data_IF_468735366034
#
_entry.id   IF_468735366034
#
_cell.length_a   1.000
_cell.length_b   1.000
_cell.length_c   1.000
_cell.angle_alpha   90.00
_cell.angle_beta   90.00
_cell.angle_gamma   90.00
#
_symmetry.space_group_name_H-M   'P 1'
#
loop_
_entity.id
_entity.type
_entity.pdbx_description
1 polymer ?
#
# COMPACT_ATOMS: atom_id res chain seq x y z
N UNK A 1 8.24 10.18 -2.01
CA UNK A 1 8.27 9.51 -0.95
C UNK A 1 9.35 8.80 -1.52
N UNK A 2 9.90 7.24 -0.58
CA UNK A 2 10.93 6.01 -0.86
C UNK A 2 9.54 5.08 -1.59
N UNK A 3 9.99 4.17 -1.52
CA UNK A 3 9.24 2.48 -2.06
C UNK A 3 8.95 2.35 -0.50
N UNK A 4 10.09 2.54 0.18
CA UNK A 4 9.86 2.01 1.70
C UNK A 4 8.48 2.66 2.56
N UNK A 5 8.45 4.01 2.32
CA UNK A 5 7.30 4.59 2.67
C UNK A 5 6.33 4.62 2.04
N UNK A 6 5.88 3.82 1.13
CA UNK A 6 4.58 3.51 0.74
C UNK A 6 4.56 1.86 0.87
N UNK A 7 5.77 1.33 1.09
CA UNK A 7 5.27 -0.04 1.75
C UNK A 7 4.96 0.24 3.49
N UNK A 8 5.06 0.99 4.11
CA UNK A 8 4.74 1.40 5.74
C UNK A 8 3.53 2.09 5.62
N UNK A 9 3.07 2.53 4.52
CA UNK A 9 1.37 3.14 4.57
C UNK A 9 0.75 2.00 3.82
N UNK A 10 1.20 1.09 2.79
CA UNK A 10 -0.11 -0.16 2.59
C UNK A 10 -0.01 -0.88 4.26
N UNK A 11 0.93 -0.95 4.56
CA UNK A 11 1.11 -1.87 5.96
C UNK A 11 0.30 -1.32 6.59
N UNK A 12 -0.09 -0.13 7.01
CA UNK A 12 -0.76 0.83 7.79
C UNK A 12 -2.28 0.19 7.31
N UNK A 13 -2.68 0.63 6.20
CA UNK A 13 -4.09 0.39 5.89
C UNK A 13 -4.43 -0.75 5.81
N UNK A 14 -3.95 -2.00 5.64
CA UNK A 14 -4.00 -3.33 6.18
C UNK A 14 -4.06 -3.40 7.42
N UNK A 15 -3.83 -2.90 8.31
CA UNK A 15 -4.16 -3.01 9.84
C UNK A 15 -4.91 -2.58 9.96
N UNK A 16 -5.41 -1.27 9.52
CA UNK A 16 -7.07 -0.71 9.55
C UNK A 16 -7.79 -1.49 8.81
N UNK A 17 -7.79 -2.02 8.22
CA UNK A 17 -8.43 -2.78 7.65
C UNK A 17 -9.02 -4.15 8.39
N UNK A 18 -8.25 -4.63 8.90
CA UNK A 18 -8.15 -6.00 9.50
C UNK A 18 -9.16 -5.68 10.94
N UNK A 19 -8.70 -4.05 11.58
CA UNK A 19 -9.54 -3.80 12.38
C UNK A 19 -11.06 -3.42 12.30
N UNK A 20 -11.30 -3.19 10.77
CA UNK A 20 -12.19 -2.13 11.37
C UNK A 20 -13.57 -3.08 11.52
N UNK A 21 -14.82 -2.29 11.87
CA UNK A 21 -15.76 -3.06 12.03
C UNK A 21 -16.67 -3.26 10.65
N UNK A 22 -16.77 -2.56 9.95
CA UNK A 22 -17.78 -2.68 8.73
C UNK A 22 -17.07 -3.10 7.79
N UNK A 23 -17.75 -4.06 6.70
CA UNK A 23 -17.12 -4.66 5.60
C UNK A 23 -16.75 -3.40 4.77
N UNK A 24 -17.88 -2.20 4.76
CA UNK A 24 -17.19 -1.43 3.86
C UNK A 24 -16.00 -0.33 4.20
N UNK A 25 -16.38 -0.47 5.52
CA UNK A 25 -14.60 0.01 5.98
C UNK A 25 -13.17 -0.49 5.77
N UNK A 26 -13.89 -1.66 5.88
CA UNK A 26 -12.64 -3.07 5.46
C UNK A 26 -12.10 -2.65 4.09
N UNK A 27 -13.31 -2.98 3.32
CA UNK A 27 -12.90 -2.37 1.92
C UNK A 27 -11.99 -1.32 1.42
N UNK A 28 -12.43 -0.44 1.94
CA UNK A 28 -11.98 0.81 2.00
C UNK A 28 -10.11 0.72 2.12
N UNK A 29 -10.18 0.37 3.55
CA UNK A 29 -8.71 0.06 4.00
C UNK A 29 -8.00 -0.69 2.97
N UNK A 30 -8.16 -1.72 2.68
CA UNK A 30 -7.58 -2.47 1.66
C UNK A 30 -7.34 -2.18 0.42
N UNK A 31 -8.52 -1.43 -0.05
CA UNK A 31 -8.29 -0.86 -1.71
C UNK A 31 -7.01 0.18 -1.57
N UNK A 32 -7.17 1.21 -0.63
CA UNK A 32 -5.79 1.68 -0.48
C UNK A 32 -4.27 1.63 0.62
N UNK A 33 -4.44 -0.04 0.99
CA UNK A 33 -3.47 -0.66 0.74
C UNK A 33 -2.67 -1.39 -0.30
N UNK A 34 -3.48 -1.47 -1.49
CA UNK A 34 -3.53 -2.27 -2.93
C UNK A 34 -3.10 -0.99 -3.92
N UNK A 35 -3.73 0.49 -3.27
CA UNK A 35 -2.57 1.17 -4.23
C UNK A 35 -1.46 2.15 -3.50
N UNK A 36 -1.23 1.68 -2.19
CA UNK A 36 -0.07 2.26 -1.88
C UNK A 36 0.72 0.97 -2.36
N UNK A 37 0.40 -0.24 -2.26
CA UNK A 37 1.27 -1.43 -2.87
C UNK A 37 1.99 -1.21 -4.35
N UNK A 38 1.31 -0.54 -4.94
CA UNK A 38 1.53 -0.45 -6.04
C UNK A 38 2.55 0.69 -6.32
N UNK A 39 2.28 1.92 -6.01
CA UNK A 39 2.94 3.15 -5.87
C UNK A 39 4.53 2.56 -5.44
N UNK A 40 4.61 1.93 -4.62
CA UNK A 40 5.92 0.94 -3.91
C UNK A 40 6.37 0.15 -5.04
N UNK A 41 5.70 -0.08 -5.78
CA UNK A 41 6.27 -1.32 -6.93
C UNK A 41 6.76 -0.21 -7.74
N UNK A 42 5.94 0.72 -8.35
CA UNK A 42 6.20 1.56 -9.34
C UNK A 42 7.72 2.30 -8.62
N UNK A 43 7.93 2.25 -7.88
CA UNK A 43 9.00 3.57 -7.36
C UNK A 43 10.41 2.54 -7.52
N UNK A 44 9.79 1.01 -6.76
CA UNK A 44 10.98 0.31 -7.29
C UNK A 44 11.71 -0.19 -8.91
N UNK A 45 10.63 0.06 -9.03
CA UNK A 45 10.66 -0.21 -10.80
C UNK A 45 11.72 0.73 -11.57
N UNK A 46 10.94 1.97 -11.08
CA UNK A 46 12.07 3.19 -12.11
C UNK A 46 13.50 3.04 -11.32
N UNK A 47 13.88 3.03 -9.76
CA UNK A 47 15.15 2.29 -9.39
C UNK A 47 15.99 1.65 -9.82
N UNK A 48 15.11 0.55 -10.36
CA UNK A 48 16.05 -0.45 -11.40
C UNK A 48 16.77 -0.31 -12.44
N UNK A 49 18.08 -0.26 -12.56
CA UNK A 49 18.75 -0.25 -13.74
C UNK A 49 18.35 -0.98 -15.06
N UNK A 50 18.19 -0.66 -16.12
CA UNK A 50 18.41 -1.13 -17.27
C UNK A 50 19.53 -1.70 -17.59
N UNK A 51 19.31 -2.92 -18.78
CA UNK A 51 20.89 -3.47 -18.74
C UNK A 51 20.83 -3.05 -20.14
#
# INVERSE_FOLDING_TARGET
>A
MSAEDFHQLATQEAALARAAVTNESRAQHYAMAAYYTRLAEAKEKIAVPLE
#
